data_IF_868859852839
#
_entry.id   IF_868859852839
#
_cell.length_a   1.000
_cell.length_b   1.000
_cell.length_c   1.000
_cell.angle_alpha   90.00
_cell.angle_beta   90.00
_cell.angle_gamma   90.00
#
_symmetry.space_group_name_H-M   'P 1'
#
loop_
_entity.id
_entity.type
_entity.pdbx_description
1 polymer ?
#
# COMPACT_ATOMS: atom_id res chain seq x y z
N UNK A 1 19.30 -43.28 -20.60
CA UNK A 1 19.72 -43.03 -19.59
C UNK A 1 18.31 -41.66 -19.07
N UNK A 2 17.50 -42.01 -18.78
CA UNK A 2 16.59 -41.02 -18.00
C UNK A 2 17.58 -39.75 -17.13
N UNK A 3 17.57 -38.56 -17.08
CA UNK A 3 18.24 -37.62 -16.85
C UNK A 3 16.73 -37.27 -16.05
N UNK A 4 16.41 -37.67 -14.72
CA UNK A 4 15.57 -37.41 -13.64
C UNK A 4 15.97 -36.33 -13.12
N UNK A 5 15.41 -34.79 -13.18
CA UNK A 5 15.53 -33.42 -13.41
C UNK A 5 14.95 -33.77 -11.98
N UNK A 6 15.27 -33.09 -10.66
CA UNK A 6 14.63 -33.22 -9.70
C UNK A 6 13.83 -32.46 -9.12
N UNK A 7 12.28 -33.10 -8.81
CA UNK A 7 11.45 -31.86 -7.80
C UNK A 7 12.20 -31.60 -6.81
N UNK A 8 12.83 -30.29 -6.38
CA UNK A 8 12.30 -29.72 -5.07
C UNK A 8 12.48 -27.95 -5.51
N UNK A 9 11.66 -27.12 -5.15
CA UNK A 9 11.54 -25.89 -5.30
C UNK A 9 10.12 -25.68 -4.47
N UNK A 10 10.60 -25.27 -3.27
CA UNK A 10 9.22 -25.02 -2.50
C UNK A 10 8.88 -23.68 -2.46
N UNK A 11 8.18 -22.66 -3.38
CA UNK A 11 8.20 -21.63 -3.94
C UNK A 11 8.63 -20.39 -2.97
N UNK A 12 9.36 -19.85 -3.69
CA UNK A 12 10.11 -18.60 -3.07
C UNK A 12 8.73 -17.66 -3.17
N UNK A 13 8.31 -16.95 -1.91
CA UNK A 13 7.27 -15.88 -1.75
C UNK A 13 6.31 -15.71 -0.64
N UNK A 14 5.48 -14.93 -0.26
CA UNK A 14 4.58 -15.12 0.71
C UNK A 14 3.97 -16.14 0.95
N UNK A 15 3.34 -16.86 1.38
CA UNK A 15 2.08 -17.59 1.40
C UNK A 15 0.71 -16.59 1.62
N UNK A 16 0.14 -17.63 0.74
CA UNK A 16 -1.49 -17.37 0.43
C UNK A 16 -2.56 -17.14 2.02
N UNK A 17 -2.75 -16.01 1.94
CA UNK A 17 -3.06 -15.39 3.57
C UNK A 17 -4.92 -15.84 3.66
N UNK A 18 -5.44 -16.12 4.59
CA UNK A 18 -6.92 -16.88 4.72
C UNK A 18 -7.63 -15.97 4.37
N UNK A 19 -8.43 -16.98 3.60
CA UNK A 19 -10.08 -16.21 2.87
C UNK A 19 -10.65 -15.30 3.56
N UNK A 20 -11.23 -14.18 3.17
CA UNK A 20 -11.99 -12.89 4.31
C UNK A 20 -13.71 -13.07 3.96
N UNK A 21 -14.11 -13.86 2.95
CA UNK A 21 -15.47 -13.95 2.41
C UNK A 21 -15.70 -14.98 1.37
N UNK A 22 -16.44 -15.09 0.53
CA UNK A 22 -17.14 -15.49 -0.76
C UNK A 22 -16.06 -15.67 -2.05
N UNK A 23 -15.89 -14.06 -2.39
CA UNK A 23 -15.07 -13.96 -3.36
C UNK A 23 -13.39 -14.20 -2.69
N UNK A 24 -12.86 -13.81 -1.99
CA UNK A 24 -11.31 -14.04 -1.51
C UNK A 24 -11.15 -15.33 -1.86
N UNK A 25 -12.05 -15.96 -1.09
CA UNK A 25 -12.35 -17.96 -1.06
C UNK A 25 -11.88 -17.91 -2.80
N UNK A 26 -12.65 -17.86 -3.34
CA UNK A 26 -12.71 -18.27 -5.05
C UNK A 26 -11.36 -18.13 -5.43
N UNK A 27 -10.74 -16.77 -5.20
CA UNK A 27 -9.74 -16.19 -5.66
C UNK A 27 -8.81 -17.34 -5.12
N UNK A 28 -8.38 -17.47 -3.90
CA UNK A 28 -7.44 -18.32 -3.40
C UNK A 28 -7.99 -19.99 -4.02
N UNK A 29 -8.88 -20.43 -4.11
CA UNK A 29 -8.77 -21.66 -4.64
C UNK A 29 -8.70 -21.71 -6.03
N UNK A 30 -8.88 -20.72 -6.67
CA UNK A 30 -8.43 -20.94 -8.13
C UNK A 30 -6.88 -20.71 -8.25
N UNK A 31 -6.25 -19.80 -7.34
CA UNK A 31 -4.55 -19.43 -7.25
C UNK A 31 -4.12 -21.08 -7.27
N UNK A 32 -4.76 -22.11 -6.29
CA UNK A 32 -4.29 -22.94 -5.90
C UNK A 32 -3.98 -24.18 -6.74
N UNK A 33 -5.03 -24.10 -7.92
CA UNK A 33 -5.84 -24.87 -9.26
C UNK A 33 -6.87 -25.88 -8.68
N UNK A 34 -7.31 -25.41 -7.28
CA UNK A 34 -8.54 -26.15 -6.65
C UNK A 34 -10.11 -25.73 -7.05
N UNK A 35 -10.04 -24.72 -7.67
CA UNK A 35 -11.43 -24.01 -7.74
C UNK A 35 -11.75 -22.96 -8.84
N UNK A 36 -12.64 -22.72 -9.13
CA UNK A 36 -13.35 -21.80 -10.40
C UNK A 36 -13.20 -20.38 -9.92
N UNK A 37 -12.92 -19.18 -10.81
CA UNK A 37 -12.43 -17.78 -10.43
C UNK A 37 -14.33 -17.05 -10.04
N UNK A 38 -13.94 -16.27 -9.02
CA UNK A 38 -15.88 -16.07 -8.35
C UNK A 38 -16.48 -15.43 -9.65
N UNK A 39 -17.59 -15.75 -9.39
CA UNK A 39 -18.74 -15.10 -10.22
C UNK A 39 -18.84 -13.77 -10.06
N UNK A 40 -19.02 -13.26 -11.44
CA UNK A 40 -19.14 -11.56 -11.29
C UNK A 40 -20.40 -10.96 -10.27
N UNK A 41 -21.50 -11.75 -10.27
CA UNK A 41 -22.42 -11.43 -9.52
C UNK A 41 -21.83 -11.54 -7.86
N UNK A 42 -21.06 -12.29 -7.36
CA UNK A 42 -20.40 -12.42 -6.00
C UNK A 42 -19.61 -11.02 -6.10
N UNK A 43 -19.00 -11.25 -6.72
CA UNK A 43 -17.85 -9.25 -6.97
C UNK A 43 -18.72 -8.16 -6.73
N UNK A 44 -19.74 -7.96 -7.44
CA UNK A 44 -20.76 -7.11 -7.83
C UNK A 44 -21.67 -7.27 -6.32
N UNK A 45 -21.51 -7.91 -5.42
CA UNK A 45 -22.28 -7.74 -4.21
C UNK A 45 -21.23 -7.57 -2.73
N UNK A 46 -20.11 -7.81 -3.28
CA UNK A 46 -19.39 -7.88 -2.25
C UNK A 46 -19.70 -6.11 -1.78
N UNK A 47 -18.62 -5.79 -0.33
CA UNK A 47 -18.83 -4.77 0.24
C UNK A 47 -17.36 -4.34 -0.48
N UNK A 48 -17.42 -3.28 -1.17
CA UNK A 48 -15.96 -2.79 -2.12
C UNK A 48 -15.05 -2.05 -0.80
N UNK A 49 -15.05 -1.59 0.08
CA UNK A 49 -14.27 -1.27 0.89
C UNK A 49 -14.25 -3.05 2.19
N UNK A 50 -14.31 -3.33 2.19
CA UNK A 50 -14.91 -4.73 3.30
C UNK A 50 -13.57 -5.36 2.86
N UNK A 51 -13.39 -6.48 3.53
CA UNK A 51 -12.15 -7.10 3.51
C UNK A 51 -12.23 -8.31 2.72
N UNK A 52 -13.40 -8.80 2.22
CA UNK A 52 -13.44 -10.18 0.98
C UNK A 52 -13.34 -9.13 -0.08
N UNK A 53 -13.57 -8.45 -0.36
CA UNK A 53 -13.33 -7.63 -2.13
C UNK A 53 -11.80 -7.17 -1.50
N UNK A 54 -11.05 -6.74 -1.09
CA UNK A 54 -10.06 -5.42 -1.19
C UNK A 54 -8.74 -6.86 -0.32
N UNK A 55 -8.98 -8.30 0.04
CA UNK A 55 -8.41 -8.73 0.26
C UNK A 55 -7.92 -10.02 -1.32
N UNK A 56 -9.46 -9.93 -2.44
CA UNK A 56 -9.23 -10.60 -3.64
C UNK A 56 -8.34 -9.49 -4.17
N UNK A 57 -8.44 -8.46 -4.19
CA UNK A 57 -8.02 -7.31 -5.11
C UNK A 57 -6.33 -7.88 -4.75
N UNK A 58 -6.08 -7.55 -3.23
CA UNK A 58 -4.55 -8.19 -3.24
C UNK A 58 -3.92 -9.22 -3.86
N UNK A 59 -4.62 -10.38 -3.59
CA UNK A 59 -4.27 -11.31 -3.73
C UNK A 59 -4.10 -11.17 -5.38
N UNK A 60 -4.88 -10.60 -6.30
CA UNK A 60 -4.61 -10.23 -7.52
C UNK A 60 -3.29 -9.54 -8.31
N UNK A 61 -3.35 -8.30 -7.31
CA UNK A 61 -2.31 -7.58 -7.73
C UNK A 61 -0.90 -8.07 -7.04
N UNK A 62 -0.83 -8.95 -6.12
CA UNK A 62 0.26 -9.62 -5.73
C UNK A 62 1.55 -10.55 -6.85
N UNK A 63 0.86 -11.24 -7.40
CA UNK A 63 1.40 -11.40 -8.84
C UNK A 63 2.08 -10.85 -9.73
N UNK A 64 1.81 -9.61 -9.68
CA UNK A 64 2.28 -8.43 -10.58
C UNK A 64 4.03 -8.06 -9.28
N UNK A 65 4.11 -8.77 -8.27
CA UNK A 65 5.01 -8.38 -7.66
C UNK A 65 5.88 -9.47 -7.31
N UNK A 66 5.80 -10.17 -6.11
CA UNK A 66 6.79 -11.51 -5.35
C UNK A 66 5.93 -12.33 -5.58
N UNK A 67 4.38 -12.42 -6.24
CA UNK A 67 3.28 -13.90 -6.39
C UNK A 67 3.31 -14.64 -4.52
N UNK A 68 2.84 -15.96 -5.10
CA UNK A 68 2.72 -16.05 -3.39
C UNK A 68 3.56 -18.02 -3.44
N UNK A 69 3.85 -18.62 -2.55
CA UNK A 69 4.62 -19.76 -2.59
C UNK A 69 3.66 -21.02 -2.93
N UNK A 70 3.97 -21.16 -3.78
CA UNK A 70 2.84 -22.85 -4.39
C UNK A 70 2.29 -22.40 -5.55
N UNK A 71 2.08 -20.89 -6.35
CA UNK A 71 1.02 -20.24 -6.81
C UNK A 71 2.24 -20.05 -8.26
N UNK A 72 1.47 -20.85 -9.84
CA UNK A 72 1.99 -20.89 -10.63
C UNK A 72 2.21 -19.61 -11.43
N UNK A 73 3.96 -19.36 -11.61
CA UNK A 73 3.81 -17.33 -12.28
C UNK A 73 3.20 -17.46 -13.13
N UNK A 74 2.60 -17.98 -14.04
CA UNK A 74 2.14 -17.85 -15.36
C UNK A 74 0.54 -17.46 -15.39
N UNK A 75 0.15 -17.47 -14.14
CA UNK A 75 -0.70 -17.02 -13.17
C UNK A 75 -0.99 -15.71 -13.55
N UNK A 76 0.27 -14.63 -13.65
CA UNK A 76 0.21 -12.94 -13.33
C UNK A 76 -0.74 -12.66 -14.98
N UNK A 77 -0.38 -13.84 -16.02
CA UNK A 77 -1.66 -13.01 -16.83
C UNK A 77 -2.65 -13.99 -17.62
N UNK A 78 -3.28 -14.56 -16.62
CA UNK A 78 -4.25 -16.06 -16.74
C UNK A 78 -5.13 -14.94 -16.87
N UNK A 79 -6.23 -14.93 -18.14
CA UNK A 79 -7.21 -14.58 -19.17
C UNK A 79 -8.08 -14.65 -17.86
N UNK A 80 -8.47 -15.76 -17.17
CA UNK A 80 -9.81 -15.80 -16.34
C UNK A 80 -9.68 -14.95 -14.88
N UNK A 81 -8.36 -14.77 -14.17
CA UNK A 81 -8.13 -13.89 -13.46
C UNK A 81 -7.89 -12.16 -13.71
N UNK A 82 -7.18 -12.18 -14.80
CA UNK A 82 -7.48 -10.87 -15.00
C UNK A 82 -8.98 -10.18 -15.21
N UNK A 83 -9.65 -11.36 -16.09
CA UNK A 83 -11.44 -10.82 -15.82
C UNK A 83 -11.75 -10.81 -14.65
N UNK A 84 -11.50 -11.43 -13.73
CA UNK A 84 -11.70 -10.79 -12.62
C UNK A 84 -11.31 -10.37 -11.45
N UNK A 85 -10.00 -9.58 -11.91
CA UNK A 85 -9.68 -8.62 -11.01
C UNK A 85 -10.47 -7.37 -12.03
N UNK A 86 -10.02 -6.79 -13.27
CA UNK A 86 -10.89 -6.31 -13.99
C UNK A 86 -12.21 -5.92 -13.35
N UNK A 87 -13.40 -6.46 -13.13
CA UNK A 87 -14.11 -6.66 -12.28
C UNK A 87 -14.11 -5.86 -10.73
N UNK A 88 -13.16 -6.40 -10.09
CA UNK A 88 -12.80 -6.07 -8.79
C UNK A 88 -12.50 -4.10 -8.77
N UNK A 89 -11.16 -4.09 -9.36
CA UNK A 89 -10.61 -2.60 -10.03
C UNK A 89 -11.88 -2.04 -10.85
N UNK A 90 -12.79 -2.53 -11.19
CA UNK A 90 -13.81 -1.45 -11.73
C UNK A 90 -15.25 -1.06 -10.65
N UNK A 91 -15.32 -2.17 -9.78
CA UNK A 91 -16.13 -1.47 -8.49
C UNK A 91 -15.54 -0.49 -7.62
N UNK A 92 -13.82 -1.05 -7.81
CA UNK A 92 -13.58 0.08 -6.02
C UNK A 92 -12.76 1.64 -7.13
N UNK A 93 -12.17 1.46 -8.13
CA UNK A 93 -12.68 2.81 -8.72
C UNK A 93 -13.27 3.28 -8.98
N UNK A 94 -14.42 2.91 -9.37
CA UNK A 94 -15.81 3.54 -9.34
C UNK A 94 -16.46 3.97 -7.97
N UNK A 95 -16.34 3.21 -6.99
CA UNK A 95 -16.29 3.89 -5.39
C UNK A 95 -15.26 5.09 -4.99
N UNK A 96 -14.47 4.97 -5.37
CA UNK A 96 -13.37 6.12 -4.89
C UNK A 96 -13.81 7.45 -6.08
N UNK A 97 -13.75 7.14 -6.97
CA UNK A 97 -14.60 8.22 -7.47
C UNK A 97 -16.11 8.48 -7.49
N UNK A 98 -16.63 8.31 -6.61
CA UNK A 98 -18.00 8.62 -6.12
C UNK A 98 -17.72 9.41 -4.68
N UNK A 99 -17.03 8.31 -3.88
CA UNK A 99 -16.58 8.76 -2.42
C UNK A 99 -15.65 9.92 -2.14
N UNK A 100 -14.80 10.11 -3.03
CA UNK A 100 -13.47 10.89 -2.91
C UNK A 100 -14.41 12.37 -2.89
N UNK A 101 -14.18 13.46 -2.21
CA UNK A 101 -14.12 14.81 -2.85
C UNK A 101 -13.03 15.20 -3.25
N UNK A 102 -13.50 15.85 -4.55
CA UNK A 102 -12.24 16.59 -5.73
C UNK A 102 -12.18 17.59 -5.33
N UNK A 103 -10.81 18.16 -5.43
CA UNK A 103 -10.40 19.39 -5.41
C UNK A 103 -10.86 19.82 -6.76
N UNK A 104 -11.06 21.02 -7.20
CA UNK A 104 -11.23 22.03 -8.09
C UNK A 104 -10.11 22.25 -9.10
N UNK A 105 -8.99 21.80 -8.39
CA UNK A 105 -7.72 21.86 -9.59
C UNK A 105 -6.46 21.53 -8.74
N UNK A 106 -5.88 21.42 -9.52
CA UNK A 106 -4.08 20.29 -9.22
C UNK A 106 -3.53 21.55 -7.94
N UNK A 107 -3.35 22.67 -7.95
CA UNK A 107 -3.11 23.77 -7.55
C UNK A 107 -3.72 24.20 -6.09
N UNK A 108 -5.00 23.83 -5.96
CA UNK A 108 -5.69 23.38 -4.77
C UNK A 108 -5.46 22.25 -4.14
N UNK A 109 -5.42 21.02 -4.87
CA UNK A 109 -5.01 19.49 -3.66
C UNK A 109 -3.54 20.29 -3.35
N UNK A 110 -2.39 20.96 -3.75
CA UNK A 110 -1.14 20.91 -3.50
C UNK A 110 -1.37 21.85 -2.78
N UNK A 111 -2.33 22.87 -2.21
CA UNK A 111 -2.33 23.87 -1.60
C UNK A 111 -2.60 23.72 0.03
N UNK A 112 -3.47 22.09 -0.45
CA UNK A 112 -3.80 21.93 1.19
C UNK A 112 -2.80 20.58 1.55
N UNK A 113 -1.84 19.99 0.92
CA UNK A 113 -1.36 18.53 1.23
C UNK A 113 0.49 20.32 1.74
N UNK A 114 0.16 21.28 1.78
CA UNK A 114 1.12 21.96 2.13
C UNK A 114 1.06 22.37 3.52
N UNK A 115 0.26 22.74 4.20
CA UNK A 115 -0.67 23.17 5.17
C UNK A 115 -0.41 21.89 5.93
N UNK A 116 0.61 22.50 7.27
CA UNK A 116 0.98 21.63 8.40
C UNK A 116 -0.28 21.81 9.60
N UNK A 117 -1.38 20.91 9.98
CA UNK A 117 -2.54 21.89 11.14
C UNK A 117 -1.46 21.72 12.42
N UNK A 118 -1.64 22.79 13.00
CA UNK A 118 -0.85 23.21 14.28
C UNK A 118 -1.35 22.47 15.35
N UNK A 119 -2.71 21.62 15.30
CA UNK A 119 -3.25 21.12 16.29
C UNK A 119 -3.52 19.78 15.19
N UNK A 120 -3.08 18.80 14.40
CA UNK A 120 -2.70 17.52 13.96
C UNK A 120 -3.60 16.62 14.81
N UNK A 121 -4.60 15.85 14.52
CA UNK A 121 -4.98 14.82 15.48
C UNK A 121 -4.94 13.07 14.66
N UNK A 122 -4.42 13.39 13.76
CA UNK A 122 -3.76 12.17 12.85
C UNK A 122 -2.96 10.79 13.10
N UNK A 123 -2.76 9.87 12.97
CA UNK A 123 -2.18 8.72 13.73
C UNK A 123 -1.04 9.11 13.64
N UNK A 124 0.13 9.72 13.05
CA UNK A 124 1.59 10.36 13.14
C UNK A 124 1.41 11.29 14.63
N UNK A 125 0.42 12.27 14.47
CA UNK A 125 0.26 13.02 16.03
C UNK A 125 -0.05 11.97 17.08
N UNK A 126 -0.71 11.33 16.87
CA UNK A 126 -1.31 10.41 18.71
C UNK A 126 -0.39 9.82 18.63
N UNK A 127 0.42 8.72 17.95
CA UNK A 127 1.57 8.31 17.81
C UNK A 127 2.80 8.59 19.02
N UNK A 128 3.26 10.12 17.99
CA UNK A 128 3.60 11.33 18.77
C UNK A 128 3.58 11.46 20.54
N UNK A 129 2.14 12.03 20.30
CA UNK A 129 2.09 12.55 21.52
C UNK A 129 1.42 11.36 22.61
N UNK A 130 0.79 10.17 22.64
CA UNK A 130 -0.01 9.27 23.25
C UNK A 130 0.51 7.82 22.71
N UNK A 131 0.82 7.60 21.82
CA UNK A 131 1.19 5.84 21.22
C UNK A 131 2.06 5.57 22.48
N UNK A 132 1.86 4.23 22.23
CA UNK A 132 2.73 3.62 23.34
C UNK A 132 3.34 2.19 21.88
N UNK A 133 4.21 1.46 22.77
CA UNK A 133 4.79 0.39 22.08
C UNK A 133 4.05 -0.56 21.39
N UNK A 134 3.16 -1.18 21.86
CA UNK A 134 1.88 -1.59 20.84
C UNK A 134 1.38 -0.77 20.13
N UNK A 135 0.60 -0.09 19.96
CA UNK A 135 0.71 1.07 18.97
C UNK A 135 1.07 1.05 17.80
N UNK A 136 2.69 1.39 18.02
CA UNK A 136 3.59 1.42 17.04
C UNK A 136 3.79 0.20 16.19
N UNK A 137 4.18 -0.60 16.77
CA UNK A 137 3.84 -2.44 16.43
C UNK A 137 2.75 -2.87 15.73
N UNK A 138 1.46 -1.93 15.89
CA UNK A 138 0.69 -2.85 15.04
C UNK A 138 0.30 -1.68 13.89
N UNK A 139 0.93 -0.29 13.74
CA UNK A 139 1.05 0.53 13.25
C UNK A 139 2.10 0.15 11.83
N UNK A 140 2.84 -0.29 12.58
CA UNK A 140 4.23 -0.85 11.43
C UNK A 140 3.98 -2.31 11.00
N UNK A 141 3.15 -3.19 11.45
CA UNK A 141 2.55 -4.24 11.14
C UNK A 141 1.68 -4.13 9.85
N UNK A 142 0.57 -3.37 10.17
CA UNK A 142 -0.25 -2.91 8.66
C UNK A 142 0.60 -2.22 7.50
N UNK A 143 1.80 -1.31 8.10
CA UNK A 143 2.46 -0.36 7.05
C UNK A 143 3.49 -1.61 6.30
N UNK A 144 3.84 -2.55 6.44
CA UNK A 144 4.48 -3.91 6.01
C UNK A 144 4.06 -4.37 5.00
N UNK A 145 2.85 -4.19 4.29
CA UNK A 145 2.31 -4.66 3.58
C UNK A 145 3.04 -3.87 1.87
N UNK A 146 3.06 -2.76 2.39
CA UNK A 146 3.55 -1.84 1.53
C UNK A 146 5.64 -1.40 1.83
N UNK A 147 5.71 -1.12 2.38
CA UNK A 147 6.92 -0.63 3.14
C UNK A 147 7.76 -2.42 2.43
N UNK A 148 7.63 -3.03 2.67
CA UNK A 148 8.22 -4.40 2.01
C UNK A 148 8.63 -4.19 0.82
N UNK A 149 7.77 -4.16 -0.09
CA UNK A 149 7.76 -3.45 -1.61
C UNK A 149 8.04 -1.87 -1.89
N UNK A 150 8.51 -1.02 -0.82
CA UNK A 150 8.93 0.25 -1.60
C UNK A 150 10.11 0.25 -2.53
N UNK A 151 10.18 0.71 -3.79
CA UNK A 151 8.85 1.36 -4.53
C UNK A 151 8.29 1.14 -5.57
N UNK A 152 8.03 -0.28 -5.40
CA UNK A 152 7.49 -1.04 -6.80
C UNK A 152 6.33 -0.90 -7.21
N UNK A 153 5.25 -0.19 -6.63
CA UNK A 153 3.71 0.21 -6.87
C UNK A 153 4.26 1.56 -7.77
N UNK A 154 5.40 2.57 -7.44
CA UNK A 154 5.45 3.41 -8.15
C UNK A 154 6.44 3.17 -9.72
N UNK A 155 7.42 2.85 -9.61
CA UNK A 155 7.67 2.60 -10.56
C UNK A 155 7.39 1.95 -11.46
N UNK A 156 6.08 1.54 -11.53
CA UNK A 156 5.36 1.44 -12.63
C UNK A 156 4.88 2.37 -13.49
N UNK A 157 5.00 3.11 -13.13
CA UNK A 157 4.86 4.81 -14.04
C UNK A 157 5.70 5.27 -15.00
N UNK A 158 6.99 4.78 -14.54
CA UNK A 158 8.40 5.30 -15.28
C UNK A 158 8.52 4.69 -16.64
N UNK A 159 7.80 3.86 -17.48
CA UNK A 159 7.36 3.49 -18.88
C UNK A 159 6.40 4.57 -19.38
N UNK A 160 5.80 5.14 -18.82
CA UNK A 160 4.37 5.82 -19.36
C UNK A 160 4.89 7.34 -19.12
N UNK A 161 6.00 7.63 -18.32
CA UNK A 161 6.47 9.30 -18.11
C UNK A 161 7.02 9.31 -19.28
N UNK A 162 7.70 10.50 -20.04
CA UNK A 162 8.39 11.48 -20.67
C UNK A 162 9.59 12.21 -20.10
N UNK A 163 10.46 12.97 -20.96
CA UNK A 163 10.86 14.48 -20.75
C UNK A 163 11.42 14.54 -19.36
N UNK A 164 10.89 15.63 -18.73
CA UNK A 164 11.20 16.18 -17.45
C UNK A 164 10.17 15.86 -16.69
N UNK A 165 9.21 15.16 -16.22
CA UNK A 165 8.63 14.29 -15.44
C UNK A 165 9.04 12.64 -15.68
N UNK A 166 9.58 11.99 -16.56
CA UNK A 166 10.47 11.18 -16.15
C UNK A 166 11.57 10.66 -15.27
N UNK A 167 12.50 12.07 -15.96
CA UNK A 167 13.28 12.33 -15.01
C UNK A 167 13.75 12.61 -13.52
N UNK A 168 12.58 13.39 -13.16
CA UNK A 168 12.77 13.65 -11.62
C UNK A 168 12.15 12.29 -11.59
N UNK A 169 11.01 11.47 -11.62
CA UNK A 169 10.51 10.50 -10.99
C UNK A 169 11.62 9.74 -11.00
N UNK A 170 12.50 9.08 -11.83
CA UNK A 170 13.59 8.12 -12.17
C UNK A 170 14.50 8.39 -10.95
N UNK A 171 14.59 9.65 -10.49
CA UNK A 171 15.57 10.46 -9.70
C UNK A 171 15.02 9.75 -8.29
N UNK A 172 14.16 10.60 -8.27
CA UNK A 172 13.40 10.01 -6.54
C UNK A 172 13.44 8.06 -6.07
N UNK A 173 13.06 7.39 -7.19
CA UNK A 173 13.04 5.95 -7.54
C UNK A 173 14.32 5.28 -7.28
N UNK A 174 14.98 5.81 -7.86
CA UNK A 174 16.68 5.63 -7.61
C UNK A 174 17.36 5.64 -5.67
N UNK A 175 16.89 7.02 -5.14
CA UNK A 175 16.75 7.13 -4.09
C UNK A 175 16.36 6.11 -2.98
N UNK A 176 15.10 6.26 -3.47
CA UNK A 176 14.05 4.77 -2.44
C UNK A 176 14.68 3.63 -2.73
N UNK A 177 15.47 3.04 -4.16
CA UNK A 177 16.21 2.12 -4.38
C UNK A 177 17.40 1.91 -3.51
N UNK A 178 18.06 2.86 -2.46
CA UNK A 178 19.06 3.52 -1.56
C UNK A 178 20.31 3.63 -3.13
N UNK A 179 19.86 4.18 -3.56
CA UNK A 179 21.12 4.91 -4.57
C UNK A 179 22.20 3.65 -5.10
N UNK A 180 21.63 2.93 -5.57
CA UNK A 180 22.36 1.35 -5.52
C UNK A 180 22.50 1.04 -4.97
N UNK A 181 22.42 1.14 -3.33
CA UNK A 181 22.86 0.04 -2.56
C UNK A 181 21.94 -0.61 -2.18
N UNK A 182 22.11 -1.91 -1.91
CA UNK A 182 21.17 -2.96 -1.56
C UNK A 182 20.58 -2.87 0.06
N UNK A 183 22.26 -2.63 0.62
CA UNK A 183 21.54 -2.23 2.04
C UNK A 183 21.23 -1.16 2.29
N UNK A 184 20.76 -0.22 1.61
CA UNK A 184 20.22 0.72 1.86
C UNK A 184 18.55 1.25 0.90
N UNK A 185 17.96 -0.04 0.57
CA UNK A 185 16.38 0.22 0.20
C UNK A 185 15.99 -0.05 1.02
N UNK A 186 15.18 1.04 0.54
CA UNK A 186 14.08 1.72 1.77
C UNK A 186 12.87 -0.18 2.40
N UNK A 187 13.09 -0.55 1.30
CA UNK A 187 12.29 -1.88 1.87
C UNK A 187 13.16 -2.54 3.27
N UNK A 188 14.46 -2.78 2.87
CA UNK A 188 15.40 -3.27 3.66
C UNK A 188 15.38 -2.51 5.02
N UNK A 189 15.53 -0.76 5.03
CA UNK A 189 15.40 -0.46 6.62
C UNK A 189 14.17 -0.49 7.06
N UNK A 190 13.33 -0.78 6.25
CA UNK A 190 11.76 -0.79 7.42
C UNK A 190 11.80 -2.84 7.55
N UNK A 191 12.31 -3.22 6.93
CA UNK A 191 13.15 -4.62 7.38
C UNK A 191 13.57 -4.82 8.74
N UNK A 192 14.13 -3.75 9.25
CA UNK A 192 15.58 -3.75 10.42
C UNK A 192 14.58 -2.99 11.13
N UNK A 193 13.72 -1.63 10.88
CA UNK A 193 12.84 -1.10 11.90
C UNK A 193 12.28 -1.97 12.44
N UNK A 194 11.36 -3.02 11.19
CA UNK A 194 10.38 -3.91 12.13
C UNK A 194 11.35 -5.47 13.32
N UNK A 195 12.44 -5.41 12.83
CA UNK A 195 13.58 -6.20 13.66
C UNK A 195 13.18 -5.98 15.10
N UNK A 196 13.96 -4.38 14.87
CA UNK A 196 14.03 -3.48 16.31
C UNK A 196 12.44 -3.35 16.91
N UNK A 197 11.27 -3.74 16.79
CA UNK A 197 10.13 -3.88 16.99
C UNK A 197 9.98 -4.91 17.46
N UNK A 198 10.55 -6.18 17.34
CA UNK A 198 10.19 -7.66 17.36
C UNK A 198 9.36 -7.93 16.80
N UNK A 199 8.75 -7.70 15.25
CA UNK A 199 8.19 -8.07 14.41
C UNK A 199 8.79 -8.97 13.50
N UNK A 200 7.78 -9.96 12.60
CA UNK A 200 8.72 -11.07 11.91
C UNK A 200 8.89 -9.99 10.63
N UNK A 201 10.21 -10.27 9.67
CA UNK A 201 10.00 -9.48 8.48
C UNK A 201 9.95 -10.22 7.55
N UNK A 202 9.27 -11.27 7.58
CA UNK A 202 9.17 -11.65 6.42
C UNK A 202 8.22 -11.47 5.89
N UNK A 203 8.31 -10.97 4.17
CA UNK A 203 6.83 -10.20 3.51
C UNK A 203 5.60 -10.95 3.30
N UNK A 204 4.42 -10.12 3.39
CA UNK A 204 3.68 -10.86 3.33
C UNK A 204 2.90 -11.19 4.86
N UNK A 205 4.02 -11.20 5.35
CA UNK A 205 3.75 -11.63 7.08
C UNK A 205 2.21 -11.58 7.75
N UNK A 206 2.06 -9.98 7.84
CA UNK A 206 1.08 -9.49 8.38
C UNK A 206 -0.20 -9.46 7.46
N UNK A 207 -0.58 -9.87 6.24
CA UNK A 207 -1.70 -9.87 5.61
C UNK A 207 -2.68 -10.53 5.85
N UNK A 208 -2.71 -11.60 6.85
CA UNK A 208 -4.04 -12.19 7.52
C UNK A 208 -4.47 -10.92 8.93
N UNK A 209 -3.45 -10.36 9.20
CA UNK A 209 -3.82 -9.88 10.44
C UNK A 209 -4.10 -7.85 10.37
N UNK A 210 -3.65 -7.55 9.09
CA UNK A 210 -4.18 -6.57 8.66
C UNK A 210 -5.28 -6.18 7.80
N UNK A 211 -6.06 -4.45 8.11
CA UNK A 211 -7.74 -4.35 8.22
C UNK A 211 -7.83 -4.14 6.57
N UNK A 212 -8.64 -4.17 6.33
CA UNK A 212 -9.27 -3.86 4.94
C UNK A 212 -8.87 -2.48 4.36
N UNK A 213 -9.11 -1.34 4.85
CA UNK A 213 -8.51 -0.18 4.94
C UNK A 213 -7.23 -0.08 4.47
N UNK A 214 -5.98 -0.83 5.19
CA UNK A 214 -4.86 -1.30 4.98
C UNK A 214 -4.54 -1.59 3.84
N UNK A 215 -5.50 -2.40 2.96
CA UNK A 215 -5.30 -3.20 2.25
C UNK A 215 -5.87 -2.08 0.80
N UNK A 216 -6.67 -1.50 0.88
CA UNK A 216 -7.53 -0.08 0.21
C UNK A 216 -6.30 0.47 0.08
N UNK A 217 -5.40 0.92 0.92
CA UNK A 217 -4.27 1.62 1.08
C UNK A 217 -3.35 1.36 -0.22
N UNK A 218 -2.98 -0.15 -0.20
CA UNK A 218 -2.01 -1.15 -0.70
C UNK A 218 -2.49 -1.02 -2.22
N UNK A 219 -4.11 -1.72 -2.51
CA UNK A 219 -4.57 -2.11 -3.59
C UNK A 219 -4.91 -0.54 -4.71
N UNK A 220 -4.73 0.51 -3.78
CA UNK A 220 -4.43 1.91 -4.56
C UNK A 220 -3.77 1.98 -5.42
N UNK A 221 -2.22 2.04 -4.89
CA UNK A 221 -1.02 2.40 -5.29
C UNK A 221 -0.98 1.17 -6.69
N UNK A 222 -1.77 0.19 -6.35
CA UNK A 222 -1.16 -1.05 -7.87
C UNK A 222 -2.26 -0.87 -8.67
N UNK A 223 -3.69 -0.78 -8.49
CA UNK A 223 -4.62 0.28 -9.07
C UNK A 223 -4.02 1.49 -10.32
N UNK A 224 -3.37 2.25 -9.64
CA UNK A 224 -2.86 3.22 -10.23
C UNK A 224 -1.35 3.13 -10.92
N UNK A 225 -0.69 1.72 -10.56
CA UNK A 225 0.46 1.56 -10.78
C UNK A 225 0.51 0.70 -12.56
N UNK A 226 -0.73 -0.33 -12.20
CA UNK A 226 -0.96 -1.11 -13.23
C UNK A 226 -1.98 -0.59 -14.88
N UNK A 227 -2.05 0.79 -14.55
CA UNK A 227 -3.30 1.12 -15.54
C UNK A 227 -2.68 2.41 -16.26
N UNK A 228 -2.12 2.56 -17.34
CA UNK A 228 -1.74 3.80 -18.28
C UNK A 228 -2.74 4.88 -17.81
N UNK A 229 -3.94 4.57 -18.36
CA UNK A 229 -4.58 5.17 -18.10
C UNK A 229 -5.43 6.30 -17.16
N UNK A 230 -4.45 5.42 -15.85
CA UNK A 230 -4.09 6.00 -14.39
C UNK A 230 -2.99 7.18 -13.80
N UNK A 231 -2.17 7.33 -14.92
CA UNK A 231 -0.84 7.36 -14.52
C UNK A 231 -0.50 9.29 -14.22
N UNK A 232 -1.36 9.85 -14.44
CA UNK A 232 -2.05 11.28 -13.44
C UNK A 232 -2.25 11.07 -12.36
N UNK A 233 -3.17 10.01 -12.10
CA UNK A 233 -3.75 9.74 -10.49
C UNK A 233 -2.27 9.33 -9.82
N UNK A 234 -1.54 8.26 -10.48
CA UNK A 234 -0.24 7.84 -9.98
C UNK A 234 0.85 9.19 -9.46
N UNK A 235 0.56 9.93 -9.88
CA UNK A 235 1.93 10.98 -9.94
C UNK A 235 1.09 11.99 -8.87
N UNK A 236 -0.27 12.17 -8.98
CA UNK A 236 -1.08 13.13 -7.82
C UNK A 236 -0.57 11.82 -6.47
N UNK A 237 -1.05 10.53 -6.38
CA UNK A 237 -0.83 10.00 -5.33
C UNK A 237 0.86 10.01 -4.48
N UNK A 238 1.66 10.26 -5.56
CA UNK A 238 2.91 10.19 -5.27
C UNK A 238 3.08 10.84 -4.72
N UNK A 239 2.24 12.81 -5.21
CA UNK A 239 2.89 14.22 -4.74
C UNK A 239 2.15 14.18 -3.00
N UNK A 240 1.21 13.33 -2.69
CA UNK A 240 0.41 13.37 -1.28
C UNK A 240 1.74 12.65 -0.90
N UNK A 241 2.06 11.54 -0.91
CA UNK A 241 3.40 10.81 -0.08
C UNK A 241 4.46 11.74 0.07
N UNK A 242 5.37 12.25 -0.64
CA UNK A 242 6.10 12.83 -0.88
C UNK A 242 6.15 13.98 -0.18
N UNK A 243 4.85 15.01 -0.28
CA UNK A 243 4.91 16.75 0.63
C UNK A 243 4.57 16.31 1.83
N UNK A 244 3.49 15.23 2.33
CA UNK A 244 3.36 14.86 3.87
C UNK A 244 4.04 14.18 4.42
N UNK A 245 5.23 13.45 3.95
CA UNK A 245 6.42 12.42 4.85
C UNK A 245 7.31 13.24 5.50
N UNK A 246 8.06 14.27 4.96
CA UNK A 246 8.72 14.78 6.21
C UNK A 246 8.21 15.14 7.27
N UNK A 247 7.27 15.71 7.43
CA UNK A 247 6.74 16.61 8.67
C UNK A 247 5.98 15.00 9.42
N UNK A 248 5.49 13.87 9.11
CA UNK A 248 5.12 12.88 9.33
C UNK A 248 5.83 11.45 10.01
N UNK A 249 7.39 11.77 9.34
CA UNK A 249 8.37 10.93 9.67
C UNK A 249 8.96 12.05 10.69
N UNK A 250 9.17 13.02 10.65
CA UNK A 250 9.37 13.55 12.20
C UNK A 250 9.03 13.04 13.32
N UNK A 251 7.72 13.12 13.38
CA UNK A 251 6.84 12.39 14.32
C UNK A 251 6.97 11.11 14.91
N UNK A 252 7.06 10.11 13.49
CA UNK A 252 7.18 9.18 13.55
C UNK A 252 8.46 8.67 14.70
N UNK A 253 9.39 9.33 13.93
CA UNK A 253 10.82 9.57 14.74
C UNK A 253 11.01 9.67 16.06
N UNK A 254 10.24 10.72 16.41
CA UNK A 254 10.27 10.74 18.28
C UNK A 254 8.99 9.85 18.51
N UNK A 255 8.06 9.11 18.16
CA UNK A 255 7.27 8.19 18.52
C UNK A 255 8.62 7.03 18.77
N UNK A 256 9.43 6.75 17.78
CA UNK A 256 9.80 5.71 17.93
C UNK A 256 11.01 5.87 19.29
N UNK A 257 11.72 7.41 19.21
CA UNK A 257 12.53 7.27 20.49
C UNK A 257 12.02 7.28 21.55
N UNK A 258 10.34 8.19 21.68
CA UNK A 258 9.91 7.93 23.04
C UNK A 258 9.37 6.64 23.61
N UNK A 259 9.32 5.88 22.57
CA UNK A 259 8.54 4.55 22.88
C UNK A 259 9.55 3.67 22.79
N UNK A 260 11.08 3.42 22.95
CA UNK A 260 12.04 2.94 22.99
C UNK A 260 12.16 1.83 21.94
N UNK A 261 11.44 1.86 20.86
CA UNK A 261 11.21 1.35 19.48
C UNK A 261 12.79 0.78 19.05
N UNK A 262 13.86 1.10 19.04
CA UNK A 262 15.18 0.98 18.72
C UNK A 262 15.65 1.62 17.46
N UNK A 263 17.27 2.00 17.49
CA UNK A 263 17.95 2.96 16.45
C UNK A 263 17.69 2.89 14.90
N UNK A 264 17.60 1.32 14.79
CA UNK A 264 16.98 1.01 13.04
C UNK A 264 15.47 1.75 12.85
N UNK A 265 14.73 1.53 14.07
CA UNK A 265 13.16 1.99 13.70
C UNK A 265 13.11 3.82 13.78
N UNK A 266 14.13 4.26 14.57
CA UNK A 266 14.79 5.66 14.82
C UNK A 266 15.34 6.18 13.28
N UNK A 267 16.27 5.52 12.70
CA UNK A 267 17.20 5.81 11.57
C UNK A 267 16.14 5.41 10.33
N UNK A 268 15.05 4.62 10.19
CA UNK A 268 14.36 4.79 8.90
C UNK A 268 13.41 6.43 8.63
N UNK A 269 12.78 6.69 9.93
CA UNK A 269 12.26 7.89 9.95
C UNK A 269 13.22 9.33 9.61
N UNK A 270 14.40 9.17 10.12
CA UNK A 270 15.12 10.42 10.28
C UNK A 270 15.61 10.01 8.98
N UNK A 271 15.66 9.26 8.22
CA UNK A 271 16.00 9.00 6.52
C UNK A 271 15.23 9.51 5.63
N UNK A 272 14.09 9.38 6.06
CA UNK A 272 12.51 10.09 5.23
C UNK A 272 12.45 11.71 5.42
N UNK A 273 12.46 12.19 6.80
CA UNK A 273 12.94 13.50 7.19
C UNK A 273 14.19 14.23 5.93
N UNK A 274 15.08 13.25 5.75
CA UNK A 274 16.13 14.28 5.58
C UNK A 274 15.80 13.90 3.62
N UNK A 275 15.39 13.02 3.19
CA UNK A 275 15.35 12.70 1.93
C UNK A 275 14.30 13.25 0.97
N UNK A 276 12.96 13.52 1.91
CA UNK A 276 11.62 13.88 1.49
C UNK A 276 11.70 15.38 1.43
N UNK A 277 12.27 15.91 2.04
CA UNK A 277 12.27 17.82 2.07
C UNK A 277 12.93 17.98 1.04
N UNK A 278 14.03 17.04 0.60
CA UNK A 278 14.04 17.28 -1.41
C UNK A 278 13.20 16.73 -2.18
N UNK A 279 12.99 15.59 -2.24
CA UNK A 279 11.50 14.94 -2.98
C UNK A 279 10.66 16.21 -3.32
N UNK A 280 10.01 16.41 -2.45
CA UNK A 280 8.93 17.37 -2.53
C UNK A 280 9.07 18.31 -3.56
N UNK A 281 10.31 18.64 -3.68
CA UNK A 281 10.74 19.81 -4.72
C UNK A 281 10.67 19.46 -5.91
N UNK A 282 11.34 18.40 -6.05
CA UNK A 282 11.47 16.96 -7.33
C UNK A 282 10.54 17.00 -7.62
N UNK A 283 9.54 16.31 -7.08
CA UNK A 283 7.84 15.82 -7.03
C UNK A 283 7.51 17.05 -8.00
N UNK A 284 7.12 18.55 -7.37
CA UNK A 284 6.18 19.37 -7.76
C UNK A 284 6.92 20.31 -8.84
N UNK A 285 8.01 20.58 -8.38
CA UNK A 285 8.66 21.77 -9.54
C UNK A 285 9.11 20.50 -11.09
N UNK A 286 9.44 19.00 -11.26
CA UNK A 286 9.69 18.43 -11.86
C UNK A 286 9.17 17.16 -12.32
N UNK A 287 8.48 16.87 -11.62
CA UNK A 287 7.23 15.27 -11.89
C UNK A 287 5.50 15.99 -12.28
N UNK A 288 5.21 16.55 -11.54
CA UNK A 288 4.00 17.41 -11.82
C UNK A 288 4.09 18.36 -12.55
N UNK A 289 4.85 19.53 -12.57
CA UNK A 289 4.88 20.91 -13.43
C UNK A 289 5.30 20.31 -15.01
N UNK A 290 6.05 18.91 -14.91
CA UNK A 290 6.99 18.22 -15.96
C UNK A 290 6.06 17.60 -16.68
N UNK A 291 4.62 16.80 -16.05
CA UNK A 291 3.69 16.25 -17.02
C UNK A 291 2.98 17.19 -17.09
N UNK A 292 2.10 17.90 -16.63
CA UNK A 292 1.21 19.14 -17.10
C UNK A 292 1.66 19.94 -17.88
N UNK A 293 2.92 20.10 -17.93
CA UNK A 293 3.37 20.79 -18.97
C UNK A 293 3.44 20.51 -20.68
N UNK A 294 3.87 18.48 -20.49
CA UNK A 294 3.14 18.08 -22.20
C UNK A 294 2.13 17.25 -21.93
N UNK A 295 1.18 17.38 -20.99
CA UNK A 295 0.11 16.51 -20.83
C UNK A 295 -1.34 17.27 -19.54
N UNK A 296 -1.38 18.80 -19.89
CA UNK A 296 -2.58 18.99 -19.57
C UNK A 296 -3.59 18.76 -19.05
N UNK A 297 -4.27 17.33 -20.32
CA UNK A 297 -5.14 17.18 -20.00
C UNK A 297 -6.02 16.11 -18.21
N UNK A 298 -4.49 15.76 -18.29
CA UNK A 298 -4.27 15.11 -16.70
C UNK A 298 -4.08 15.62 -15.72
N UNK A 299 -4.28 16.74 -15.55
CA UNK A 299 -4.57 17.87 -14.52
C UNK A 299 -5.76 17.25 -13.23
N UNK A 300 -7.00 16.87 -13.52
CA UNK A 300 -7.61 16.33 -13.20
C UNK A 300 -7.58 15.07 -12.23
N UNK A 301 -6.68 14.07 -13.11
CA UNK A 301 -6.25 12.62 -12.49
C UNK A 301 -5.15 13.59 -11.71
N UNK A 302 -4.38 13.69 -11.32
CA UNK A 302 -3.10 14.47 -10.61
C UNK A 302 -4.28 14.77 -9.46
N UNK A 303 -4.93 15.73 -9.50
CA UNK A 303 -5.75 16.44 -8.48
C UNK A 303 -6.97 14.90 -7.99
N UNK A 304 -7.39 14.37 -8.42
CA UNK A 304 -7.86 13.34 -8.02
C UNK A 304 -6.98 12.03 -7.07
N UNK A 305 -5.54 11.68 -7.67
CA UNK A 305 -4.48 10.93 -6.98
C UNK A 305 -4.43 11.49 -5.76
N UNK A 306 -4.51 12.39 -5.50
CA UNK A 306 -4.00 13.59 -4.36
C UNK A 306 -5.32 13.03 -2.97
N UNK A 307 -6.38 13.73 -3.95
CA UNK A 307 -7.21 13.55 -3.03
C UNK A 307 -7.90 11.84 -2.41
N UNK A 308 -8.03 10.86 -3.58
CA UNK A 308 -8.30 9.51 -2.96
C UNK A 308 -7.30 9.03 -2.08
N UNK A 309 -5.52 9.23 -2.30
CA UNK A 309 -5.03 9.18 -1.41
C UNK A 309 -5.30 9.49 0.28
N UNK A 310 -5.69 11.27 0.38
CA UNK A 310 -6.04 11.42 1.88
C UNK A 310 -7.63 10.37 2.22
N UNK A 311 -8.17 10.50 1.44
CA UNK A 311 -9.74 9.80 1.57
C UNK A 311 -9.23 8.70 1.59
N UNK A 312 -8.60 7.79 1.45
CA UNK A 312 -8.25 6.37 2.06
C UNK A 312 -6.95 6.14 3.19
N UNK A 313 -6.14 6.78 3.81
CA UNK A 313 -5.70 7.31 4.56
C UNK A 313 -5.99 7.81 5.68
N UNK A 314 -7.27 8.77 5.37
CA UNK A 314 -8.34 8.88 6.73
C UNK A 314 -9.09 8.20 6.95
N UNK A 315 -9.46 7.02 6.20
CA UNK A 315 -10.29 5.59 6.57
C UNK A 315 -9.23 4.85 7.23
N UNK A 316 -8.47 4.61 7.06
CA UNK A 316 -7.64 3.92 8.16
C UNK A 316 -6.72 4.96 9.27
N UNK A 317 -6.81 5.99 9.26
CA UNK A 317 -6.51 6.28 10.21
C UNK A 317 -7.50 6.22 11.79
N UNK A 318 -9.05 6.22 10.77
CA UNK A 318 -9.84 6.19 11.59
C UNK A 318 -10.41 4.94 12.23
N UNK A 319 -9.60 4.29 11.30
CA UNK A 319 -9.63 2.83 12.08
C UNK A 319 -8.60 2.46 13.09
N UNK A 320 -7.90 2.80 12.80
CA UNK A 320 -6.60 3.08 14.11
C UNK A 320 -6.83 3.51 15.29
N UNK A 321 -7.00 4.58 15.26
CA UNK A 321 -7.80 5.71 16.39
C UNK A 321 -8.98 5.44 17.15
N UNK A 322 -9.67 4.78 16.43
CA UNK A 322 -11.20 3.86 16.58
C UNK A 322 -10.26 3.27 18.09
N UNK A 323 -9.64 2.39 17.37
CA UNK A 323 -9.10 0.59 18.04
C UNK A 323 -8.85 1.44 19.49
N UNK A 324 -7.48 1.88 19.10
CA UNK A 324 -6.55 2.13 20.37
C UNK A 324 -7.30 2.93 21.33
N UNK A 325 -8.09 4.71 21.00
CA UNK A 325 -8.44 5.16 21.98
C UNK A 325 -9.60 4.19 22.79
N UNK A 326 -9.91 3.25 22.38
CA UNK A 326 -10.85 2.02 22.80
C UNK A 326 -10.46 1.31 23.30
N UNK A 327 -9.02 1.34 23.61
CA UNK A 327 -7.82 0.29 24.39
C UNK A 327 -7.75 -1.09 24.01
N UNK A 328 -7.94 -1.27 22.50
CA UNK A 328 -8.11 -2.50 21.88
C UNK A 328 -7.22 -2.42 20.56
N UNK A 329 -6.80 -3.93 19.76
CA UNK A 329 -5.76 -3.74 19.13
C UNK A 329 -6.65 -3.44 17.74
N UNK A 330 -5.90 -2.61 16.79
CA UNK A 330 -6.31 -2.35 16.08
C UNK A 330 -6.32 -3.41 14.54
N UNK A 331 -5.40 -4.72 15.08
CA UNK A 331 -5.28 -5.47 14.03
C UNK A 331 -6.90 -6.58 14.14
N UNK A 332 -6.77 -7.34 12.84
CA UNK A 332 -7.92 -8.23 12.74
C UNK A 332 -7.57 -9.50 14.02
N UNK A 333 -8.64 -10.37 14.31
CA UNK A 333 -8.69 -11.17 15.29
C UNK A 333 -8.72 -12.37 14.32
N UNK A 334 -7.88 -13.62 14.46
CA UNK A 334 -7.36 -15.01 13.70
C UNK A 334 -9.26 -15.45 14.07
N UNK A 335 -9.99 -15.12 15.02
CA UNK A 335 -11.07 -16.09 16.09
C UNK A 335 -11.96 -16.05 15.69
N UNK A 336 -12.63 -14.96 14.63
CA UNK A 336 -14.02 -14.48 14.41
C UNK A 336 -15.06 -15.86 13.48
N UNK A 337 -14.20 -16.99 12.63
CA UNK A 337 -14.37 -17.57 12.04
C UNK A 337 -15.01 -19.58 12.19
N UNK A 338 -14.95 -19.65 13.51
CA UNK A 338 -15.42 -21.10 13.57
C UNK A 338 -16.52 -20.56 14.43
N UNK A 339 -17.19 -19.81 14.09
CA UNK A 339 -18.85 -19.89 14.54
C UNK A 339 -20.13 -21.10 14.17
N UNK A 340 -19.28 -22.70 14.36
CA UNK A 340 -20.61 -23.36 14.31
C UNK A 340 -20.55 -23.65 16.16
N UNK A 341 -21.76 -23.16 16.50
CA UNK A 341 -21.64 -23.55 18.05
C UNK A 341 -22.18 -25.21 17.78
N UNK A 342 -21.63 -25.37 19.09
CA UNK A 342 -21.99 -26.87 19.75
C UNK A 342 -22.26 -26.71 21.18
N UNK A 343 -23.34 -26.30 21.26
CA UNK A 343 -24.08 -26.54 22.27
C UNK A 343 -24.72 -27.85 22.01
N UNK A 344 -24.31 -28.59 22.81
CA UNK A 344 -25.30 -29.88 23.74
C UNK A 344 -23.73 -31.07 24.07
#
# INVERSE_FOLDING_TARGET
MAHDVHRAGGGEGPRVPSARGGVSAAVQEYLRGDGSPPRRLDVARADVYGDDLQLALYLCYELHYRGFAGVPEHLEWDPELLRVRAALEHRFLTALRADTAAHDSVEDALADLLVEPVEGTGVSHYLCAEGELWHVREYVAQRSLYHLKEADPHAWVLPRLWGRAKAGMAAVEFDEYGGGRADRIHARLFADLMADLGLDTTYGRYVDEATAQALATVNLMSLLGLHRALRGALVGHFAAVEITSSPASRRLAEAMRRTGAGPAAEHFYDEHVEADAVHEQVVRQDVIAGLLAEEPHLAPDVAFGIDVTGYLEDRFAEQLLGAWRAGRSSLRDHHQQSGISLIS
#
